data_IF_713434270645
#
_entry.id   IF_713434270645
#
_cell.length_a   1.000
_cell.length_b   1.000
_cell.length_c   1.000
_cell.angle_alpha   90.00
_cell.angle_beta   90.00
_cell.angle_gamma   90.00
#
_symmetry.space_group_name_H-M   'P 1'
#
loop_
_entity.id
_entity.type
_entity.pdbx_description
1 polymer ?
#
# COMPACT_ATOMS: atom_id res chain seq x y z
N UNK A 1 -21.56 0.69 -15.32
CA UNK A 1 -19.81 0.69 -15.63
C UNK A 1 -20.04 2.50 -15.30
N UNK A 2 -19.68 2.76 -14.49
CA UNK A 2 -19.25 4.56 -14.18
C UNK A 2 -17.98 4.86 -15.42
N UNK A 3 -18.47 4.87 -16.43
CA UNK A 3 -17.70 5.65 -17.35
C UNK A 3 -18.63 6.53 -17.99
N UNK A 4 -18.96 7.73 -16.73
CA UNK A 4 -18.75 9.29 -17.64
C UNK A 4 -17.46 9.69 -17.69
N UNK A 5 -17.83 10.57 -19.23
CA UNK A 5 -15.99 11.23 -19.69
C UNK A 5 -16.00 12.50 -18.42
N UNK A 6 -15.21 12.38 -17.83
CA UNK A 6 -14.50 13.51 -17.26
C UNK A 6 -13.72 14.69 -17.50
N UNK A 7 -14.25 15.38 -18.22
CA UNK A 7 -13.04 16.50 -18.86
C UNK A 7 -12.58 17.07 -17.76
N UNK A 8 -10.68 17.17 -18.36
CA UNK A 8 -9.83 17.92 -17.51
C UNK A 8 -9.02 18.60 -18.13
N UNK A 9 -8.59 18.94 -17.45
CA UNK A 9 -7.34 19.77 -18.23
C UNK A 9 -5.95 19.60 -17.48
N UNK A 10 -4.70 19.47 -18.41
CA UNK A 10 -3.40 19.66 -17.37
C UNK A 10 -2.41 20.45 -18.15
N UNK A 11 -1.50 20.98 -17.33
CA UNK A 11 -0.51 22.05 -17.83
C UNK A 11 0.84 20.91 -18.03
N UNK A 12 1.80 21.49 -18.91
CA UNK A 12 3.16 21.11 -19.14
C UNK A 12 3.78 20.54 -17.67
N UNK A 13 4.04 18.55 -17.67
CA UNK A 13 4.92 18.43 -16.77
C UNK A 13 3.68 17.86 -15.52
N UNK A 14 2.38 17.93 -15.90
CA UNK A 14 1.03 16.86 -15.20
C UNK A 14 0.16 16.00 -16.13
N UNK A 15 0.72 14.71 -15.29
CA UNK A 15 -0.31 13.80 -15.95
C UNK A 15 -1.35 13.32 -15.40
N UNK A 16 -3.10 13.23 -15.59
CA UNK A 16 -4.09 13.39 -15.24
C UNK A 16 -3.95 11.62 -14.40
N UNK A 17 -4.45 11.74 -13.10
CA UNK A 17 -4.47 10.54 -12.62
C UNK A 17 -5.30 10.35 -12.01
N UNK A 18 -6.52 9.17 -11.52
CA UNK A 18 -7.60 9.54 -10.89
C UNK A 18 -7.57 8.03 -9.69
N UNK A 19 -7.90 8.38 -8.99
CA UNK A 19 -7.98 7.22 -7.77
C UNK A 19 -9.44 6.63 -7.29
N UNK A 20 -9.28 5.24 -7.59
CA UNK A 20 -11.12 4.62 -7.28
C UNK A 20 -11.47 4.82 -5.92
N UNK A 21 -12.53 5.40 -5.53
CA UNK A 21 -13.05 4.73 -4.34
C UNK A 21 -13.04 4.25 -3.92
N UNK A 22 -12.68 4.32 -2.28
CA UNK A 22 -12.01 3.02 -1.75
C UNK A 22 -10.77 2.11 -1.31
N UNK A 23 -10.28 2.77 -2.38
CA UNK A 23 -8.70 2.83 -2.58
C UNK A 23 -7.77 2.78 -1.14
N UNK A 24 -7.13 1.83 -0.62
CA UNK A 24 -5.86 2.11 -0.02
C UNK A 24 -4.79 2.21 -0.31
N UNK A 25 -4.05 3.48 -0.28
CA UNK A 25 -2.80 3.01 -1.17
C UNK A 25 -1.44 2.71 -0.46
N UNK A 26 -1.19 2.28 -0.04
CA UNK A 26 0.08 2.15 0.86
C UNK A 26 1.38 2.61 0.56
N UNK A 27 2.33 3.40 0.79
CA UNK A 27 3.79 3.88 0.72
C UNK A 27 4.40 3.80 1.92
N UNK A 28 6.01 3.76 1.85
CA UNK A 28 7.28 3.92 2.56
C UNK A 28 7.18 6.02 2.37
N UNK A 29 8.21 6.05 3.73
CA UNK A 29 9.50 7.34 3.42
C UNK A 29 9.74 7.07 2.44
N UNK A 30 10.15 8.57 1.82
CA UNK A 30 10.92 9.09 0.70
C UNK A 30 12.24 7.72 1.20
N UNK A 31 12.67 7.35 -0.05
CA UNK A 31 14.26 7.24 -0.04
C UNK A 31 14.28 7.21 -1.50
N UNK A 32 16.06 7.60 -1.41
CA UNK A 32 16.93 7.62 -3.03
C UNK A 32 16.85 6.34 -3.77
N UNK A 33 16.47 5.07 -2.97
CA UNK A 33 16.77 3.95 -3.44
C UNK A 33 15.85 3.05 -3.02
N UNK A 34 15.35 2.16 -3.79
CA UNK A 34 15.15 0.52 -2.99
C UNK A 34 15.59 -0.03 -1.44
N UNK A 35 17.41 0.15 -1.83
CA UNK A 35 18.25 -0.35 -0.75
C UNK A 35 18.13 0.59 0.39
N UNK A 36 17.65 1.72 -0.07
CA UNK A 36 17.07 2.84 1.69
C UNK A 36 15.88 3.03 2.32
N UNK A 37 15.35 2.16 1.48
CA UNK A 37 13.76 1.91 1.71
C UNK A 37 13.57 1.44 3.46
N UNK A 38 13.33 2.05 4.28
CA UNK A 38 12.93 1.49 5.70
C UNK A 38 11.42 0.91 6.00
N UNK A 39 11.50 -0.26 6.10
CA UNK A 39 9.43 -1.33 5.81
C UNK A 39 9.55 -1.00 7.79
N UNK A 40 9.75 -0.07 8.65
CA UNK A 40 9.48 0.05 9.67
C UNK A 40 8.00 1.36 9.39
N UNK A 41 8.13 2.30 8.74
CA UNK A 41 6.82 2.43 8.41
C UNK A 41 6.51 2.18 7.58
N UNK A 42 4.98 2.22 7.53
CA UNK A 42 4.19 2.22 6.24
C UNK A 42 2.92 3.41 6.79
N UNK A 43 2.98 4.11 5.29
CA UNK A 43 2.03 4.91 4.81
C UNK A 43 0.93 5.14 4.03
N UNK A 44 -0.08 5.61 4.44
CA UNK A 44 -1.42 5.02 3.93
C UNK A 44 -2.43 5.68 3.50
N UNK A 45 -2.58 6.29 2.20
CA UNK A 45 -3.50 7.13 1.90
C UNK A 45 -4.52 6.46 1.58
N UNK A 46 -5.89 6.93 2.21
CA UNK A 46 -7.37 6.09 2.26
C UNK A 46 -8.20 7.07 1.33
N UNK A 47 -8.94 6.79 0.05
CA UNK A 47 -9.54 7.29 -0.49
C UNK A 47 -11.18 7.21 -0.20
N UNK A 48 -11.60 7.51 0.68
CA UNK A 48 -12.96 7.61 1.02
C UNK A 48 -14.00 7.19 -0.32
N UNK A 49 -15.24 7.15 -0.06
CA UNK A 49 -16.30 6.99 -1.09
C UNK A 49 -16.45 5.29 -1.06
N UNK A 50 -16.25 4.53 -1.00
CA UNK A 50 -16.54 3.26 -0.91
C UNK A 50 -15.86 2.54 -0.17
N UNK A 51 -16.18 1.02 0.14
CA UNK A 51 -15.32 0.13 0.45
C UNK A 51 -14.16 -0.64 -0.08
N UNK A 52 -12.86 -0.52 0.84
CA UNK A 52 -11.36 -0.93 0.34
C UNK A 52 -10.85 -2.14 1.02
N UNK A 53 -10.29 -3.35 -0.01
CA UNK A 53 -8.98 -3.64 0.30
C UNK A 53 -8.09 -3.88 -0.05
N UNK A 54 -6.53 -3.59 0.54
CA UNK A 54 -5.34 -3.83 -0.17
C UNK A 54 -4.70 -5.05 0.37
N UNK A 55 -3.64 -5.90 -0.48
CA UNK A 55 -2.96 -6.65 0.69
C UNK A 55 -1.62 -6.16 0.22
N UNK A 56 -0.75 -5.77 1.05
CA UNK A 56 0.92 -5.36 1.19
C UNK A 56 1.41 -7.05 0.78
N UNK A 57 2.32 -6.94 -0.36
CA UNK A 57 2.96 -8.19 -0.04
C UNK A 57 4.61 -7.37 -0.23
N UNK A 58 5.36 -8.20 0.97
CA UNK A 58 6.90 -7.85 1.26
C UNK A 58 7.80 -9.24 1.26
N UNK A 59 8.63 -8.98 0.79
CA UNK A 59 10.04 -10.04 0.93
C UNK A 59 11.14 -8.97 1.29
N UNK A 60 12.52 -9.40 0.93
CA UNK A 60 14.13 -8.83 0.84
C UNK A 60 14.31 -8.23 0.48
N UNK A 61 13.65 -7.65 -1.13
CA UNK A 61 14.09 -7.11 -1.89
C UNK A 61 14.83 -7.57 -2.66
N UNK A 62 16.05 -8.28 -2.26
CA UNK A 62 17.08 -8.94 -2.95
C UNK A 62 17.61 -10.06 -3.54
N UNK A 63 16.88 -11.28 -2.89
CA UNK A 63 17.31 -12.65 -3.22
C UNK A 63 15.70 -13.04 -3.74
N UNK A 64 16.26 -14.69 -4.26
CA UNK A 64 14.99 -15.35 -4.79
C UNK A 64 14.31 -15.80 -3.97
N UNK A 65 14.08 -15.81 -2.17
CA UNK A 65 13.81 -16.39 -1.37
C UNK A 65 12.43 -16.46 -1.07
N UNK A 66 11.61 -16.20 -1.50
CA UNK A 66 9.92 -16.07 -2.34
C UNK A 66 9.87 -17.19 -2.96
N UNK A 67 10.73 -17.04 -3.77
CA UNK A 67 9.91 -18.63 -4.61
C UNK A 67 10.40 -20.07 -3.93
N UNK A 68 11.09 -19.86 -3.23
CA UNK A 68 11.81 -21.16 -2.49
C UNK A 68 11.56 -21.79 -1.31
N UNK A 69 10.74 -20.50 -0.42
CA UNK A 69 10.65 -20.81 0.71
C UNK A 69 9.07 -20.13 1.51
N UNK A 70 8.52 -19.16 0.87
CA UNK A 70 6.97 -18.56 1.17
C UNK A 70 7.87 -17.18 2.12
N UNK A 71 9.04 -16.71 1.69
CA UNK A 71 9.92 -15.47 2.48
C UNK A 71 9.13 -14.54 1.98
N UNK A 72 7.80 -14.31 2.30
CA UNK A 72 7.47 -13.36 1.81
C UNK A 72 6.34 -12.37 3.53
N UNK A 73 6.04 -11.62 4.12
CA UNK A 73 5.12 -10.99 4.56
C UNK A 73 3.77 -10.21 3.61
N UNK A 74 2.90 -10.73 4.15
CA UNK A 74 1.54 -10.33 3.85
C UNK A 74 0.41 -9.72 4.70
N UNK A 75 -0.18 -8.52 4.78
CA UNK A 75 -0.59 -7.54 5.76
C UNK A 75 -1.51 -6.98 4.75
N UNK A 76 -3.12 -7.44 5.11
CA UNK A 76 -4.11 -7.11 4.80
C UNK A 76 -4.87 -5.60 5.36
N UNK A 77 -5.13 -5.15 4.85
CA UNK A 77 -5.93 -3.35 5.03
C UNK A 77 -6.90 -3.45 4.39
N UNK A 78 -8.00 -3.25 5.25
CA UNK A 78 -9.52 -3.00 4.91
C UNK A 78 -9.66 -2.21 5.40
N UNK A 79 -10.21 -1.17 4.04
CA UNK A 79 -11.36 0.37 4.44
C UNK A 79 -12.45 -0.07 4.48
N UNK A 80 -13.71 0.06 5.85
CA UNK A 80 -14.78 0.20 5.54
C UNK A 80 -15.48 1.64 5.55
N UNK A 81 -16.19 2.32 4.68
CA UNK A 81 -16.76 3.72 4.43
C UNK A 81 -17.45 4.16 5.27
N UNK A 82 -18.49 3.40 5.55
CA UNK A 82 -19.73 3.79 6.42
C UNK A 82 -19.12 4.17 7.89
N UNK A 83 -17.71 3.44 8.57
CA UNK A 83 -17.47 3.64 9.71
C UNK A 83 -15.98 4.29 9.98
N UNK A 84 -15.62 4.62 8.77
CA UNK A 84 -14.60 5.42 8.37
C UNK A 84 -13.42 5.01 9.05
N UNK A 85 -13.05 3.71 8.92
CA UNK A 85 -12.21 3.09 9.61
C UNK A 85 -11.45 2.16 8.80
N UNK A 86 -10.23 2.08 9.08
CA UNK A 86 -9.46 1.09 8.45
C UNK A 86 -8.49 0.03 9.18
N UNK A 87 -9.03 -1.33 9.09
CA UNK A 87 -8.19 -2.42 10.32
C UNK A 87 -7.34 -2.97 9.48
N UNK A 88 -6.01 -3.07 9.94
CA UNK A 88 -4.59 -3.14 9.86
C UNK A 88 -4.80 -5.23 10.08
N UNK A 89 -4.83 -6.12 9.71
CA UNK A 89 -4.54 -7.29 10.01
C UNK A 89 -3.22 -7.83 10.48
N UNK A 90 -3.12 -8.81 11.25
CA UNK A 90 -1.88 -9.15 11.91
C UNK A 90 -1.52 -9.25 10.22
N UNK A 91 0.75 -9.27 10.22
CA UNK A 91 0.82 -9.94 9.35
C UNK A 91 1.29 -11.63 9.20
N UNK A 92 1.05 -12.15 8.36
CA UNK A 92 1.59 -13.66 7.54
C UNK A 92 3.04 -13.79 7.18
N UNK A 93 3.69 -14.75 7.55
CA UNK A 93 4.61 -14.80 7.09
C UNK A 93 6.30 -14.02 7.06
N UNK A 94 7.24 -14.30 6.90
CA UNK A 94 8.16 -13.73 8.05
C UNK A 94 9.50 -13.67 6.28
N UNK A 95 9.93 -12.68 6.25
CA UNK A 95 11.44 -12.84 5.23
C UNK A 95 12.55 -12.10 6.39
N UNK A 96 13.84 -12.73 5.66
CA UNK A 96 15.15 -12.31 6.56
C UNK A 96 14.91 -10.47 6.64
N UNK A 97 15.29 -9.97 7.81
CA UNK A 97 15.00 -8.21 8.41
C UNK A 97 13.62 -7.61 8.07
N UNK A 98 12.97 -9.07 8.14
CA UNK A 98 11.30 -8.31 8.34
C UNK A 98 10.98 -7.72 9.87
N UNK A 99 10.61 -6.15 9.74
CA UNK A 99 10.60 -5.23 11.16
C UNK A 99 9.79 -6.16 12.11
N UNK A 100 10.27 -6.41 13.38
CA UNK A 100 9.49 -7.30 14.81
C UNK A 100 8.17 -5.94 14.91
N UNK A 101 8.34 -4.96 14.33
CA UNK A 101 7.41 -3.70 14.77
C UNK A 101 7.46 -2.57 13.81
N UNK A 102 6.65 -2.14 13.59
CA UNK A 102 6.03 -1.26 12.37
C UNK A 102 4.92 -0.10 13.35
N UNK A 103 5.60 1.71 12.34
CA UNK A 103 5.15 2.48 12.30
C UNK A 103 3.86 2.68 11.50
N UNK A 104 2.58 2.86 11.77
CA UNK A 104 1.37 3.05 10.97
C UNK A 104 0.83 4.67 10.43
N UNK A 105 0.84 5.00 9.50
CA UNK A 105 0.22 6.37 9.65
C UNK A 105 -0.79 6.82 8.29
N UNK A 106 -2.00 7.22 8.53
CA UNK A 106 -3.15 7.28 7.79
C UNK A 106 -3.48 8.59 8.53
#
# INVERSE_FOLDING_TARGET
SDTEDFPYTTTTGEVPLFVKAGAVLPGYPYAQSTAYLTKRQLEMDVYAGADGVFEVVEDDGVTEAYRTGQRTVTTRLTYTDASRRVVIAHPKGSYEGAPDKRRYVV
#
